data_IF_764081187362
#
_entry.id   IF_764081187362
#
_cell.length_a   1.000
_cell.length_b   1.000
_cell.length_c   1.000
_cell.angle_alpha   90.00
_cell.angle_beta   90.00
_cell.angle_gamma   90.00
#
_symmetry.space_group_name_H-M   'P 1'
#
loop_
_entity.id
_entity.type
_entity.pdbx_description
1 polymer ?
#
# COMPACT_ATOMS: atom_id res chain seq x y z
N UNK A 1 -22.54 -15.40 -21.14
CA UNK A 1 -21.87 -13.53 -21.65
C UNK A 1 -21.17 -13.22 -20.69
N UNK A 2 -19.48 -13.63 -20.88
CA UNK A 2 -18.69 -13.77 -19.47
C UNK A 2 -17.43 -13.10 -19.65
N UNK A 3 -16.62 -13.62 -21.09
CA UNK A 3 -15.55 -13.26 -21.49
C UNK A 3 -14.84 -11.69 -21.24
N UNK A 4 -15.31 -10.31 -21.41
CA UNK A 4 -15.08 -9.59 -21.47
C UNK A 4 -15.16 -8.62 -19.78
N UNK A 5 -16.64 -9.31 -19.40
CA UNK A 5 -16.80 -8.67 -17.79
C UNK A 5 -15.57 -9.03 -17.18
N UNK A 6 -15.56 -10.80 -17.65
CA UNK A 6 -14.65 -11.30 -16.36
C UNK A 6 -13.19 -10.63 -16.71
N UNK A 7 -13.03 -10.53 -18.09
CA UNK A 7 -11.18 -9.75 -18.04
C UNK A 7 -11.14 -8.21 -17.46
N UNK A 8 -12.36 -7.71 -17.48
CA UNK A 8 -12.53 -6.01 -16.74
C UNK A 8 -12.15 -6.53 -14.97
N UNK A 9 -12.97 -7.67 -14.51
CA UNK A 9 -13.37 -8.09 -13.03
C UNK A 9 -11.70 -8.15 -12.69
N UNK A 10 -10.76 -9.46 -13.62
CA UNK A 10 -9.05 -9.76 -13.66
C UNK A 10 -8.15 -8.34 -13.21
N UNK A 11 -8.57 -7.40 -14.81
CA UNK A 11 -7.51 -6.06 -14.52
C UNK A 11 -7.41 -5.38 -13.64
N UNK A 12 -8.62 -5.37 -12.87
CA UNK A 12 -9.30 -4.23 -11.83
C UNK A 12 -8.97 -4.68 -10.49
N UNK A 13 -9.17 -6.39 -10.21
CA UNK A 13 -8.52 -6.88 -8.99
C UNK A 13 -7.59 -7.05 -8.95
N UNK A 14 -6.90 -7.75 -10.01
CA UNK A 14 -5.12 -8.28 -9.60
C UNK A 14 -4.14 -7.56 -10.29
N UNK A 15 -4.97 -6.18 -11.05
CA UNK A 15 -4.13 -5.52 -11.57
C UNK A 15 -3.82 -4.47 -10.89
N UNK A 16 -5.01 -3.54 -11.04
CA UNK A 16 -4.75 -2.63 -10.61
C UNK A 16 -5.06 -2.15 -9.47
N UNK A 17 -5.55 -2.92 -8.45
CA UNK A 17 -5.65 -2.74 -6.89
C UNK A 17 -4.19 -2.80 -6.05
N UNK A 18 -3.42 -3.73 -6.39
CA UNK A 18 -1.85 -4.19 -5.90
C UNK A 18 -1.13 -3.14 -6.39
N UNK A 19 -1.06 -2.35 -8.03
CA UNK A 19 -0.49 -1.70 -8.44
C UNK A 19 -1.10 -0.08 -7.94
N UNK A 20 -2.31 0.37 -8.12
CA UNK A 20 -2.59 1.01 -6.62
C UNK A 20 -1.96 1.22 -5.58
N UNK A 21 -2.27 0.40 -4.93
CA UNK A 21 -1.45 -0.38 -3.46
C UNK A 21 -0.03 0.23 -3.08
N UNK A 22 1.09 -0.05 -3.98
CA UNK A 22 1.99 -0.22 -4.33
C UNK A 22 2.58 1.27 -4.46
N UNK A 23 2.26 1.63 -5.28
CA UNK A 23 2.02 3.42 -5.65
C UNK A 23 1.54 4.07 -4.67
N UNK A 24 0.65 4.08 -4.19
CA UNK A 24 0.29 4.59 -3.03
C UNK A 24 1.71 4.40 -1.67
N UNK A 25 1.65 3.17 -1.45
CA UNK A 25 2.93 2.72 -0.32
C UNK A 25 4.27 3.23 -0.62
N UNK A 26 4.90 3.46 -2.08
CA UNK A 26 5.75 4.37 -2.15
C UNK A 26 5.74 5.62 -2.26
N UNK A 27 4.37 6.13 -2.84
CA UNK A 27 4.43 7.96 -2.01
C UNK A 27 4.09 8.41 -0.76
N UNK A 28 3.93 7.21 0.11
CA UNK A 28 3.28 7.90 1.34
C UNK A 28 4.57 7.46 1.91
N UNK A 29 5.10 6.66 1.77
CA UNK A 29 6.40 5.97 2.37
C UNK A 29 8.28 6.77 2.74
N UNK A 30 7.89 7.42 1.20
CA UNK A 30 9.23 7.92 0.87
C UNK A 30 8.85 9.19 0.23
N UNK A 31 7.69 9.57 -0.38
CA UNK A 31 7.81 11.58 -1.08
C UNK A 31 7.17 11.92 -0.04
N UNK A 32 6.11 11.55 0.88
CA UNK A 32 4.86 12.32 1.62
C UNK A 32 5.58 12.66 2.72
N UNK A 33 5.33 14.19 3.14
CA UNK A 33 6.00 15.22 4.57
C UNK A 33 6.00 14.40 5.72
N UNK A 34 7.08 14.18 6.61
CA UNK A 34 6.78 13.66 7.58
C UNK A 34 6.17 14.16 8.77
N UNK A 35 5.71 15.56 8.43
CA UNK A 35 4.81 16.92 8.97
C UNK A 35 3.49 15.97 9.35
N UNK A 36 3.36 15.93 8.17
CA UNK A 36 1.71 15.53 7.39
C UNK A 36 1.02 14.11 7.75
N UNK A 37 2.06 13.04 7.54
CA UNK A 37 2.56 11.50 8.88
C UNK A 37 1.85 11.83 10.11
N UNK A 38 2.92 13.04 10.79
CA UNK A 38 2.65 13.00 12.02
C UNK A 38 1.48 13.44 12.43
N UNK A 39 0.64 14.73 11.93
CA UNK A 39 -0.08 15.15 12.08
C UNK A 39 -1.36 13.85 12.06
N UNK A 40 -1.21 13.26 11.27
CA UNK A 40 -2.40 12.28 10.92
C UNK A 40 -2.50 10.94 11.85
N UNK A 41 -1.14 10.70 12.34
CA UNK A 41 -1.16 9.51 12.88
C UNK A 41 -0.72 10.23 14.67
N UNK A 42 -0.68 11.23 14.94
CA UNK A 42 -0.71 11.53 15.88
C UNK A 42 -2.53 12.54 15.95
N UNK A 43 -3.14 12.42 15.20
CA UNK A 43 -4.20 12.88 15.57
C UNK A 43 -3.92 14.33 15.34
N UNK A 44 -3.15 15.33 15.09
CA UNK A 44 -2.99 16.67 16.00
C UNK A 44 -2.22 16.48 16.60
N UNK A 45 -1.30 16.06 17.73
CA UNK A 45 -0.75 15.51 18.28
C UNK A 45 -1.61 15.42 19.87
N UNK A 46 -3.13 15.36 19.68
CA UNK A 46 -3.94 14.54 20.76
C UNK A 46 -3.64 13.36 21.33
N UNK A 47 -2.99 12.28 20.18
CA UNK A 47 -2.57 10.88 20.65
C UNK A 47 -1.20 10.98 20.88
N UNK A 48 -0.47 10.91 22.01
CA UNK A 48 1.17 10.24 22.05
C UNK A 48 1.61 9.12 21.69
N UNK A 49 1.91 8.77 20.57
CA UNK A 49 2.68 7.47 19.86
C UNK A 49 3.80 7.59 19.67
N UNK A 50 4.29 6.46 20.98
CA UNK A 50 6.04 6.31 21.09
C UNK A 50 6.32 5.20 19.98
N UNK A 51 5.42 4.73 19.59
CA UNK A 51 6.10 3.53 18.32
C UNK A 51 5.59 4.11 16.78
N UNK A 52 5.69 5.26 16.66
CA UNK A 52 5.65 6.39 15.41
C UNK A 52 6.94 6.38 14.37
N UNK A 53 8.05 6.08 14.93
CA UNK A 53 9.09 5.57 14.51
C UNK A 53 9.00 3.59 13.56
N UNK A 54 8.40 2.99 14.30
CA UNK A 54 7.87 1.62 14.21
C UNK A 54 6.80 1.93 12.94
N UNK A 55 6.02 2.55 12.91
CA UNK A 55 5.00 2.66 12.41
C UNK A 55 5.28 3.21 11.10
N UNK A 56 6.09 4.13 10.82
CA UNK A 56 6.70 4.85 9.68
C UNK A 56 7.24 3.98 9.11
N UNK A 57 8.43 3.13 9.66
CA UNK A 57 9.39 2.00 9.08
C UNK A 57 8.52 0.99 8.66
N UNK A 58 7.11 0.76 9.07
CA UNK A 58 6.31 -0.76 8.34
C UNK A 58 6.10 0.08 7.18
N UNK A 59 5.28 1.39 7.09
CA UNK A 59 4.54 1.79 5.80
C UNK A 59 5.79 1.99 4.90
N UNK A 60 7.07 2.15 5.33
CA UNK A 60 8.03 2.88 4.36
C UNK A 60 8.66 1.31 3.68
N UNK A 61 8.47 0.48 4.61
CA UNK A 61 9.73 -0.64 4.18
C UNK A 61 8.92 -2.39 3.98
N UNK A 62 8.12 -2.53 5.20
CA UNK A 62 7.18 -3.63 5.06
C UNK A 62 5.96 -3.57 4.12
N UNK A 63 5.03 -2.37 3.89
CA UNK A 63 3.76 -2.34 3.59
C UNK A 63 4.47 -2.26 2.08
N UNK A 64 5.21 -1.50 1.27
CA UNK A 64 5.37 -1.93 -0.41
C UNK A 64 6.21 -3.16 -0.54
N UNK A 65 6.91 -3.76 0.71
CA UNK A 65 7.13 -5.32 0.21
C UNK A 65 6.22 -5.99 0.08
N UNK A 66 5.05 -6.07 1.14
CA UNK A 66 3.87 -6.99 1.12
C UNK A 66 3.00 -6.49 0.20
N UNK A 67 2.94 -5.39 -0.37
CA UNK A 67 2.37 -5.54 -1.49
C UNK A 67 2.59 -6.11 -2.70
N UNK A 68 4.09 -5.75 -3.25
CA UNK A 68 4.60 -6.59 -4.01
C UNK A 68 4.91 -7.81 -4.10
N UNK A 69 4.61 -8.63 -3.04
CA UNK A 69 4.70 -9.84 -3.11
C UNK A 69 3.32 -10.24 -3.64
N UNK A 70 2.20 -9.84 -2.89
CA UNK A 70 0.56 -10.15 -3.62
C UNK A 70 0.58 -10.08 -4.93
N UNK A 71 1.16 -8.54 -5.41
CA UNK A 71 1.05 -8.94 -6.78
C UNK A 71 1.59 -9.61 -7.74
N UNK A 72 3.20 -10.31 -7.04
CA UNK A 72 3.68 -11.12 -7.61
C UNK A 72 2.88 -12.57 -7.48
N UNK A 73 1.85 -12.75 -6.72
CA UNK A 73 1.35 -14.03 -6.21
C UNK A 73 0.12 -13.69 -7.41
N UNK A 74 -0.56 -12.71 -7.00
CA UNK A 74 -2.23 -13.05 -8.14
C UNK A 74 -1.45 -12.99 -9.77
N UNK A 75 0.22 -12.08 -9.87
CA UNK A 75 0.39 -13.08 -11.34
C UNK A 75 0.72 -14.26 -11.81
N UNK A 76 0.62 -15.04 -10.70
CA UNK A 76 0.79 -16.53 -10.22
C UNK A 76 2.12 -17.16 -10.96
N UNK A 77 3.39 -15.97 -10.66
CA UNK A 77 4.70 -16.18 -10.86
C UNK A 77 5.00 -17.46 -9.59
N UNK A 78 4.50 -16.99 -8.48
CA UNK A 78 4.53 -17.76 -7.38
C UNK A 78 3.82 -19.29 -6.95
N UNK A 79 4.04 -20.51 -7.95
CA UNK A 79 2.99 -21.60 -7.91
C UNK A 79 3.36 -22.42 -6.65
#
# INVERSE_FOLDING_TARGET
>A
GLGLFDLFDFVTAKVMLPLGGLLISIFTGWYLDKKIVWSEISNDGSLKMPLYKLLVFILRFIAPIAILLIFINELGILK
#
